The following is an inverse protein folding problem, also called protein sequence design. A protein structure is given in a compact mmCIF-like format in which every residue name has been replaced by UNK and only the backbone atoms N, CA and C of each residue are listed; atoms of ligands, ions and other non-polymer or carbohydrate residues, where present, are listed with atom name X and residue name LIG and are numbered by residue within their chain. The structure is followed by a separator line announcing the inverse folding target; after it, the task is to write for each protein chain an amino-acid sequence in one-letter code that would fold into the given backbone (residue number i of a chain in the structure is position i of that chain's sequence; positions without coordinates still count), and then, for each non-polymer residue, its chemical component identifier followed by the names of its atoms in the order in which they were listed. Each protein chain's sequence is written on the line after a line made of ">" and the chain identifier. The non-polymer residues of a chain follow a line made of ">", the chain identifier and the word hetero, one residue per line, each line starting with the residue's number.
data_IF_683172577603
#
_entry.id   IF_683172577603
#
_cell.length_a   1.000
_cell.length_b   1.000
_cell.length_c   1.000
_cell.angle_alpha   90.00
_cell.angle_beta   90.00
_cell.angle_gamma   90.00
#
_symmetry.space_group_name_H-M   'P 1'
#
loop_
_entity.id
_entity.type
_entity.pdbx_description
1 polymer ?
#
# COMPACT_ATOMS: atom_id res chain seq x y z
N UNK A 1 2.13 17.37 -18.58
CA UNK A 1 0.95 17.68 -18.57
C UNK A 1 0.36 16.90 -17.03
N UNK A 2 -0.71 17.00 -16.18
CA UNK A 2 -0.67 16.23 -14.94
C UNK A 2 -0.79 14.65 -15.28
N UNK A 3 -0.21 14.03 -14.38
CA UNK A 3 -0.46 12.32 -14.55
C UNK A 3 -1.25 12.30 -13.36
N UNK A 4 -1.84 10.69 -13.56
CA UNK A 4 -2.38 10.11 -12.60
C UNK A 4 -1.26 9.45 -11.96
N UNK A 5 -1.16 9.04 -11.11
CA UNK A 5 -0.16 8.00 -10.11
C UNK A 5 -0.89 8.10 -8.49
N UNK A 6 -0.88 6.52 -8.88
CA UNK A 6 -1.26 5.57 -7.85
C UNK A 6 0.00 4.61 -7.11
N UNK A 7 -0.20 4.60 -5.65
CA UNK A 7 0.77 4.17 -4.86
C UNK A 7 0.02 3.08 -3.78
N UNK A 8 0.45 1.92 -3.84
CA UNK A 8 0.00 0.78 -2.57
C UNK A 8 1.20 1.67 -1.44
N UNK A 9 -0.01 1.40 -0.24
CA UNK A 9 0.63 1.84 0.89
C UNK A 9 1.51 0.47 1.84
N UNK A 10 1.24 -0.07 1.91
CA UNK A 10 2.24 -0.95 3.12
C UNK A 10 3.43 -1.29 2.18
N UNK A 11 4.43 -1.26 2.89
CA UNK A 11 5.62 -1.94 1.55
C UNK A 11 5.89 -0.81 0.71
N UNK A 12 5.19 0.63 0.24
CA UNK A 12 5.25 1.48 -0.49
C UNK A 12 5.76 2.81 0.01
N UNK A 13 4.59 2.88 0.62
CA UNK A 13 4.56 4.53 1.57
C UNK A 13 4.94 4.31 3.14
N UNK A 14 4.81 3.64 3.36
CA UNK A 14 4.61 2.73 4.97
C UNK A 14 5.36 1.21 5.45
N UNK A 15 5.81 1.09 6.22
CA UNK A 15 6.47 -0.23 6.55
C UNK A 15 5.73 -0.28 7.78
N UNK A 16 4.76 -0.99 7.84
CA UNK A 16 4.12 -1.50 8.50
C UNK A 16 4.27 -3.19 9.50
N UNK A 17 5.43 -3.83 9.52
CA UNK A 17 5.96 -4.69 9.96
C UNK A 17 5.94 -4.31 11.32
N UNK A 18 6.00 -3.85 11.83
CA UNK A 18 5.80 -3.77 13.82
C UNK A 18 4.24 -4.33 14.42
N UNK A 19 3.63 -2.99 13.27
CA UNK A 19 2.33 -3.14 14.12
C UNK A 19 0.92 -4.46 13.75
N UNK A 20 1.94 -5.04 12.84
CA UNK A 20 1.10 -6.11 12.30
C UNK A 20 2.03 -7.54 12.89
N UNK A 21 3.25 -7.27 13.06
CA UNK A 21 3.57 -8.80 13.78
C UNK A 21 3.41 -8.63 15.52
N UNK A 22 2.94 -7.31 15.81
CA UNK A 22 2.56 -7.09 17.47
C UNK A 22 1.20 -7.99 17.12
N UNK A 23 0.46 -7.17 16.49
CA UNK A 23 -1.12 -7.91 16.22
C UNK A 23 -1.06 -9.50 16.38
N UNK A 24 -0.57 -9.85 15.43
CA UNK A 24 -0.19 -11.49 15.22
C UNK A 24 0.39 -12.23 16.54
N UNK A 25 1.49 -11.73 17.11
CA UNK A 25 1.80 -12.00 18.75
C UNK A 25 0.68 -12.05 19.49
N UNK A 26 -0.16 -10.93 19.84
CA UNK A 26 -1.24 -10.53 19.99
C UNK A 26 -2.21 -12.18 20.29
N UNK A 27 -2.52 -12.11 18.90
CA UNK A 27 -3.44 -13.29 18.77
C UNK A 27 -3.11 -14.20 19.39
N UNK A 28 -1.79 -14.98 19.34
CA UNK A 28 -1.42 -16.47 19.14
C UNK A 28 -1.06 -16.43 21.05
N UNK A 29 -0.85 -15.27 21.23
CA UNK A 29 -0.67 -15.65 23.13
C UNK A 29 -2.00 -15.42 23.56
N UNK A 30 -3.21 -15.14 22.99
CA UNK A 30 -4.44 -15.21 23.65
C UNK A 30 -5.70 -16.03 23.15
N UNK A 31 -5.18 -16.88 22.24
CA UNK A 31 -5.95 -18.13 21.31
C UNK A 31 -4.64 -19.53 21.83
N UNK A 32 -3.80 -19.24 22.89
CA UNK A 32 -2.82 -20.14 23.19
C UNK A 32 -2.04 -20.79 22.01
N UNK A 33 -1.60 -20.30 20.81
CA UNK A 33 -0.94 -20.89 19.70
C UNK A 33 0.41 -20.48 19.74
N UNK A 34 1.21 -21.56 18.87
CA UNK A 34 2.45 -21.10 18.43
C UNK A 34 2.88 -19.65 17.58
N UNK A 35 3.01 -18.83 18.22
CA UNK A 35 3.10 -17.49 17.17
C UNK A 35 4.71 -17.54 15.81
N UNK A 36 4.28 -17.46 14.83
CA UNK A 36 4.98 -17.45 13.74
C UNK A 36 6.37 -16.97 13.93
N UNK A 37 7.71 -17.36 13.31
CA UNK A 37 8.71 -16.28 13.33
C UNK A 37 8.76 -14.96 12.63
N UNK A 38 8.84 -13.96 13.17
CA UNK A 38 8.74 -12.52 12.43
C UNK A 38 9.29 -12.57 10.81
N UNK A 39 10.16 -13.58 10.40
CA UNK A 39 10.33 -13.65 9.02
C UNK A 39 9.20 -14.09 7.86
N UNK A 40 8.26 -15.27 8.88
CA UNK A 40 6.68 -15.68 7.80
C UNK A 40 5.84 -14.47 8.60
N UNK A 41 5.66 -13.90 8.99
CA UNK A 41 4.68 -12.58 9.43
C UNK A 41 5.22 -11.57 8.05
N UNK A 42 6.59 -11.73 7.71
CA UNK A 42 6.78 -10.18 7.04
C UNK A 42 6.79 -10.90 5.97
N UNK A 43 6.38 -11.98 5.02
CA UNK A 43 6.34 -12.45 3.83
C UNK A 43 4.50 -12.28 4.06
N UNK A 44 3.70 -12.55 4.96
CA UNK A 44 2.47 -12.00 4.66
C UNK A 44 1.87 -10.32 4.22
N UNK A 45 2.55 -9.48 4.55
CA UNK A 45 2.20 -8.48 4.66
C UNK A 45 2.18 -8.14 2.67
N UNK A 46 1.53 -7.39 2.49
CA UNK A 46 0.91 -7.22 0.87
C UNK A 46 -0.21 -8.40 1.03
N UNK A 47 -0.71 -9.06 1.49
CA UNK A 47 -1.92 -10.64 1.01
C UNK A 47 -2.86 -10.87 2.33
N UNK A 48 -3.80 -11.04 2.04
CA UNK A 48 -5.10 -11.29 2.62
C UNK A 48 -4.66 -11.57 4.18
N UNK A 49 -4.86 -10.91 5.46
CA UNK A 49 -4.94 -11.73 6.61
C UNK A 49 -5.71 -12.58 6.80
N UNK A 50 -6.56 -13.39 6.49
CA UNK A 50 -7.22 -14.37 6.78
C UNK A 50 -6.60 -15.54 6.15
N UNK A 51 -6.04 -15.72 5.16
CA UNK A 51 -5.25 -16.35 4.47
C UNK A 51 -3.57 -16.64 4.88
N UNK A 52 -3.20 -15.40 5.58
CA UNK A 52 -1.92 -15.72 6.42
C UNK A 52 -2.16 -16.29 7.41
N UNK A 53 -2.89 -15.98 8.50
CA UNK A 53 -3.52 -16.26 9.52
C UNK A 53 -3.81 -18.04 10.17
N UNK A 54 -4.43 -18.21 8.38
CA UNK A 54 -4.89 -19.94 8.04
C UNK A 54 -3.52 -20.48 8.27
N UNK A 55 -2.50 -19.93 8.02
CA UNK A 55 -1.39 -20.62 7.97
C UNK A 55 -0.92 -21.30 9.29
N UNK A 56 -1.35 -20.98 10.68
CA UNK A 56 -0.99 -20.78 11.96
C UNK A 56 -1.81 -22.22 12.05
N UNK A 57 -0.98 -23.07 12.70
CA UNK A 57 -1.44 -24.77 13.22
C UNK A 57 -2.23 -24.41 14.31
N UNK A 58 -3.50 -25.05 14.12
CA UNK A 58 -4.27 -24.65 15.53
C UNK A 58 -5.18 -23.66 15.28
N UNK A 59 -5.50 -23.23 13.59
CA UNK A 59 -6.46 -22.79 13.09
C UNK A 59 -7.23 -23.26 11.87
N UNK A 60 -7.15 -24.09 11.76
CA UNK A 60 -7.99 -25.02 10.55
C UNK A 60 -9.53 -25.47 10.90
N UNK A 61 -10.18 -25.18 11.81
CA UNK A 61 -11.32 -24.95 12.31
C UNK A 61 -11.58 -23.45 11.49
N UNK A 62 -12.50 -23.65 10.93
CA UNK A 62 -13.00 -22.03 10.34
C UNK A 62 -13.96 -20.78 11.35
N UNK A 63 -14.55 -22.05 12.30
CA UNK A 63 -15.03 -20.73 13.03
C UNK A 63 -13.85 -20.13 14.02
N UNK A 64 -12.92 -21.16 14.42
CA UNK A 64 -11.64 -20.47 15.01
C UNK A 64 -10.59 -19.73 14.49
N UNK A 65 -10.65 -19.49 13.03
CA UNK A 65 -9.72 -19.03 12.35
C UNK A 65 -10.45 -17.17 12.22
N UNK A 66 -12.19 -17.66 12.05
CA UNK A 66 -13.03 -15.92 11.99
C UNK A 66 -12.55 -15.25 13.61
N UNK A 67 -12.47 -16.22 14.80
CA UNK A 67 -11.84 -15.48 16.12
C UNK A 67 -11.19 -14.88 16.12
N UNK A 68 -9.83 -15.72 15.74
CA UNK A 68 -8.91 -15.28 15.14
C UNK A 68 -8.45 -13.85 14.44
N UNK A 69 -9.16 -13.99 13.72
CA UNK A 69 -9.00 -12.56 12.34
C UNK A 69 -9.87 -11.75 13.39
N UNK A 70 -11.24 -11.58 13.96
CA UNK A 70 -11.79 -10.46 14.74
C UNK A 70 -10.36 -10.04 15.92
N UNK A 71 -10.32 -11.21 16.63
CA UNK A 71 -9.15 -10.51 17.60
C UNK A 71 -7.65 -9.43 16.77
N UNK A 72 -7.40 -10.09 15.89
CA UNK A 72 -6.28 -9.76 14.79
C UNK A 72 -6.83 -8.05 14.46
N UNK A 73 -8.04 -7.86 14.27
CA UNK A 73 -8.71 -5.97 13.82
C UNK A 73 -8.83 -5.56 14.94
N UNK A 74 -9.23 -6.09 16.08
CA UNK A 74 -9.56 -5.55 17.26
C UNK A 74 -7.90 -5.10 17.51
N UNK A 75 -7.17 -5.68 17.64
CA UNK A 75 -5.65 -5.66 18.24
C UNK A 75 -5.12 -4.50 17.16
N UNK A 76 -5.37 -4.50 15.69
CA UNK A 76 -4.67 -3.68 15.19
C UNK A 76 -5.69 -2.33 15.05
N UNK A 77 -6.89 -2.36 15.55
CA UNK A 77 -7.50 -0.91 15.36
C UNK A 77 -7.26 -0.08 16.94
N UNK A 78 -6.88 -1.23 17.60
CA UNK A 78 -6.46 -0.27 18.61
C UNK A 78 -4.99 0.17 18.87
N UNK A 79 -3.78 -0.84 18.90
CA UNK A 79 -2.62 -0.16 18.40
C UNK A 79 -2.31 -0.35 17.49
N UNK A 80 -2.04 -1.72 16.72
CA UNK A 80 -1.08 -1.85 15.34
C UNK A 80 -1.19 -1.05 14.24
N UNK A 81 -2.48 -0.34 13.92
CA UNK A 81 -2.68 0.72 12.86
C UNK A 81 -1.75 2.14 13.59
N UNK A 82 -0.97 2.09 14.70
CA UNK A 82 -0.43 3.48 14.71
C UNK A 82 1.23 3.04 14.63
N UNK A 83 1.22 1.55 14.54
CA UNK A 83 2.66 1.39 14.80
C UNK A 83 2.97 1.38 13.16
N UNK A 84 3.28 2.32 12.60
CA UNK A 84 3.99 2.11 11.08
C UNK A 84 5.10 3.35 11.20
N UNK A 85 5.92 3.30 9.97
CA UNK A 85 6.90 4.14 9.76
C UNK A 85 6.97 4.31 8.51
N UNK A 86 7.46 5.71 8.19
CA UNK A 86 7.15 6.51 6.64
C UNK A 86 8.73 5.69 6.53
N UNK A 87 8.82 5.58 5.04
CA UNK A 87 9.97 5.04 3.92
C UNK A 87 10.69 7.09 4.05
N UNK A 88 11.74 6.76 4.45
CA UNK A 88 12.43 7.89 4.01
C UNK A 88 12.32 8.55 2.40
N UNK A 89 11.81 10.18 3.00
CA UNK A 89 11.82 10.48 1.35
C UNK A 89 10.29 10.63 1.19
N UNK A 90 9.14 10.10 1.26
CA UNK A 90 8.21 9.95 0.93
C UNK A 90 7.39 11.23 0.89
N UNK A 91 7.19 12.26 2.21
CA UNK A 91 6.63 13.04 1.86
C UNK A 91 7.42 13.82 1.14
N UNK A 92 8.67 14.54 1.22
CA UNK A 92 9.18 15.34 -0.02
C UNK A 92 8.72 14.28 -1.58
N UNK A 93 8.61 13.34 -1.50
CA UNK A 93 8.43 13.41 -3.44
C UNK A 93 6.76 13.17 -3.49
N UNK A 94 5.99 13.11 -2.14
CA UNK A 94 4.94 13.17 -2.51
C UNK A 94 3.93 14.66 -2.85
N UNK A 95 4.62 16.18 -2.13
CA UNK A 95 5.14 16.89 -2.39
C UNK A 95 5.01 17.69 -3.66
N UNK A 96 6.42 17.38 -3.77
CA UNK A 96 7.06 17.77 -5.66
C UNK A 96 5.65 17.30 -6.45
N UNK A 97 5.18 15.94 -6.24
CA UNK A 97 3.99 15.31 -7.28
C UNK A 97 2.78 16.16 -7.18
N UNK A 98 2.75 16.69 -5.94
CA UNK A 98 1.45 17.54 -5.97
C UNK A 98 1.82 19.09 -6.88
N UNK A 99 2.60 19.94 -5.87
CA UNK A 99 3.03 21.03 -7.18
C UNK A 99 3.18 20.88 -8.62
N UNK A 100 3.61 19.76 -8.82
CA UNK A 100 3.59 19.67 -10.43
C UNK A 100 2.38 19.49 -10.89
N UNK A 101 1.47 19.20 -10.55
CA UNK A 101 -0.19 19.47 -10.61
C UNK A 101 -0.64 17.52 -11.12
N UNK A 102 -0.11 16.83 -10.04
CA UNK A 102 -0.31 15.25 -10.55
C UNK A 102 -1.12 15.15 -9.97
N UNK A 103 -2.14 13.98 -10.14
CA UNK A 103 -3.26 13.34 -9.34
C UNK A 103 -2.64 12.06 -8.34
N UNK A 104 -2.84 12.32 -7.22
CA UNK A 104 -2.16 11.04 -6.60
C UNK A 104 -2.99 10.64 -5.20
N UNK A 105 -3.34 9.28 -5.71
CA UNK A 105 -3.78 8.33 -4.31
C UNK A 105 -2.97 7.07 -4.23
N UNK A 106 -3.33 6.94 -2.99
CA UNK A 106 -3.54 5.20 -2.18
C UNK A 106 -4.45 4.55 -2.63
N UNK A 107 -4.09 3.30 -3.64
CA UNK A 107 -4.50 2.48 -3.50
C UNK A 107 -4.04 1.38 -2.83
N UNK A 108 -4.71 0.47 -1.67
CA UNK A 108 -4.48 -0.37 -1.17
C UNK A 108 -5.46 -1.95 -1.07
N UNK A 109 -4.92 -3.12 -1.04
CA UNK A 109 -5.52 -4.48 -0.59
C UNK A 109 -6.00 -4.07 1.57
N UNK A 110 -5.19 -3.56 1.74
CA UNK A 110 -5.64 -2.99 3.64
C UNK A 110 -7.30 -2.44 3.20
N UNK A 111 -7.57 -2.52 4.61
CA UNK A 111 -9.47 -2.59 5.06
C UNK A 111 -9.18 -0.39 4.89
N UNK A 112 -9.58 0.07 4.01
CA UNK A 112 -9.71 1.49 3.63
C UNK A 112 -10.06 2.36 4.72
N UNK A 113 -10.64 1.90 5.99
CA UNK A 113 -11.16 2.37 7.33
C UNK A 113 -9.23 2.36 7.88
N UNK A 114 -8.37 1.41 7.85
CA UNK A 114 -7.34 1.35 8.26
C UNK A 114 -6.24 2.48 7.13
N UNK A 115 -6.30 2.34 6.34
CA UNK A 115 -5.32 2.99 5.16
C UNK A 115 -5.09 4.10 5.38
N UNK A 116 -6.98 5.33 6.04
CA UNK A 116 -6.95 6.89 5.64
C UNK A 116 -6.97 6.75 6.99
N UNK A 117 -7.35 5.69 8.32
CA UNK A 117 -6.20 6.29 9.83
C UNK A 117 -4.52 6.21 9.95
N UNK A 118 -3.83 5.49 9.07
CA UNK A 118 -2.55 5.54 9.12
C UNK A 118 -2.42 6.81 8.01
N UNK A 119 -3.21 7.32 7.03
CA UNK A 119 -3.04 8.45 5.95
C UNK A 119 -3.28 9.77 6.67
N UNK A 120 -3.92 9.98 8.24
CA UNK A 120 -4.06 10.76 8.84
C UNK A 120 -3.59 10.82 10.31
N UNK A 121 -2.40 9.87 10.53
CA UNK A 121 -1.70 9.94 11.39
C UNK A 121 -0.73 10.29 11.07
N UNK A 122 0.07 10.80 9.31
CA UNK A 122 1.26 11.16 8.60
C UNK A 122 0.97 12.26 8.02
N UNK A 123 -0.23 12.86 8.02
CA UNK A 123 -0.73 14.25 7.41
C UNK A 123 -1.04 13.85 5.43
N UNK A 124 -0.71 12.64 5.39
CA UNK A 124 -0.82 12.04 4.10
C UNK A 124 -2.26 12.57 3.45
N UNK A 125 -3.58 12.58 4.49
CA UNK A 125 -4.40 12.95 3.81
C UNK A 125 -4.84 14.41 3.04
N UNK A 126 -3.76 15.26 3.32
CA UNK A 126 -3.39 16.50 3.19
C UNK A 126 -2.89 16.43 1.34
N UNK A 127 -2.09 15.37 1.05
CA UNK A 127 -1.89 15.80 -0.05
C UNK A 127 -2.05 14.09 -0.71
N UNK A 128 -2.48 13.66 -0.72
CA UNK A 128 -3.41 12.21 -1.37
C UNK A 128 -4.74 12.87 -1.81
N UNK A 129 -5.45 13.05 -2.97
CA UNK A 129 -6.27 13.70 -3.76
C UNK A 129 -7.70 12.37 -3.36
N UNK A 130 -7.19 10.74 -3.06
CA UNK A 130 -8.38 9.96 -2.63
C UNK A 130 -7.34 8.85 -1.80
N UNK A 131 -7.92 7.91 -1.02
CA UNK A 131 -7.16 7.15 -0.10
C UNK A 131 -8.70 5.68 -0.65
N UNK A 132 -8.00 4.73 -1.37
CA UNK A 132 -8.94 3.78 -1.72
C UNK A 132 -8.17 2.45 -1.58
N UNK A 133 -8.82 1.45 -0.53
CA UNK A 133 -8.93 0.46 0.32
C UNK A 133 -9.92 -0.57 -0.12
N UNK A 134 -9.59 -2.34 0.69
CA UNK A 134 -10.61 -3.21 0.33
C UNK A 134 -11.47 -2.75 1.21
N UNK A 135 -12.63 -3.78 1.23
CA UNK A 135 -14.05 -3.62 2.18
C UNK A 135 -13.30 -4.46 3.47
N UNK A 136 -13.35 -3.83 4.93
CA UNK A 136 -13.17 -4.76 6.26
C UNK A 136 -13.92 -6.04 6.30
N UNK A 137 -14.70 -6.08 6.11
CA UNK A 137 -16.09 -7.23 6.72
C UNK A 137 -15.91 -8.07 4.84
N UNK A 138 -15.45 -8.73 4.44
CA UNK A 138 -15.28 -9.45 3.58
C UNK A 138 -14.23 -10.22 2.77
N UNK A 139 -14.08 -10.92 1.51
CA UNK A 139 -13.07 -11.58 1.46
C UNK A 139 -12.09 -11.06 0.88
N UNK A 140 -11.18 -11.27 1.10
CA UNK A 140 -9.21 -10.54 0.26
C UNK A 140 -9.92 -10.23 -1.02
N UNK A 141 -9.68 -8.43 -1.30
CA UNK A 141 -10.04 -8.20 -2.60
C UNK A 141 -8.68 -7.60 -3.28
N UNK A 142 -8.17 -8.60 -4.24
CA UNK A 142 -7.05 -8.38 -5.00
C UNK A 142 -7.19 -7.29 -5.41
N UNK A 143 -6.01 -6.48 -5.39
CA UNK A 143 -5.67 -4.78 -6.26
C UNK A 143 -6.65 -4.70 -7.14
N UNK A 144 -6.28 -5.68 -8.46
CA UNK A 144 -6.83 -5.20 -9.54
C UNK A 144 -8.71 -4.91 -9.71
N UNK A 145 -9.34 -5.91 -8.67
CA UNK A 145 -10.76 -5.58 -8.16
C UNK A 145 -11.03 -4.03 -7.40
N UNK A 146 -9.95 -3.26 -6.77
CA UNK A 146 -10.08 -2.68 -6.51
C UNK A 146 -10.30 -1.32 -7.83
N UNK A 147 -8.87 -1.76 -8.72
CA UNK A 147 -9.25 -0.44 -9.76
C UNK A 147 -10.22 -0.99 -10.76
N UNK A 148 -10.53 -1.90 -10.82
CA UNK A 148 -11.97 -2.11 -11.78
C UNK A 148 -12.72 -1.57 -11.14
N UNK A 149 -13.46 -1.36 -9.77
CA UNK A 149 -14.33 -0.15 -9.14
C UNK A 149 -13.89 1.13 -9.69
N UNK A 150 -12.60 1.52 -9.03
CA UNK A 150 -12.33 2.87 -9.67
C UNK A 150 -12.01 3.09 -11.32
N UNK A 151 -11.88 2.38 -11.84
CA UNK A 151 -12.55 2.77 -13.65
C UNK A 151 -13.64 2.36 -13.79
N UNK A 152 -14.80 1.67 -12.99
CA UNK A 152 -15.92 1.98 -13.46
C UNK A 152 -16.28 3.07 -13.35
N UNK A 153 -15.96 3.77 -12.36
CA UNK A 153 -16.24 4.92 -11.74
C UNK A 153 -15.50 6.12 -12.17
N UNK A 154 -14.79 6.16 -13.47
CA UNK A 154 -14.32 7.27 -13.54
C UNK A 154 -13.27 7.85 -13.15
N UNK A 155 -12.57 6.99 -11.94
CA UNK A 155 -11.38 7.88 -10.83
C UNK A 155 -10.33 7.56 -11.78
N UNK A 156 -9.96 6.36 -12.28
CA UNK A 156 -8.70 6.35 -12.79
C UNK A 156 -8.85 5.95 -14.35
N UNK A 157 -7.81 5.99 -15.02
CA UNK A 157 -7.38 5.51 -16.99
C UNK A 157 -6.54 5.47 -16.88
N UNK A 158 -6.24 4.76 -17.97
CA UNK A 158 -5.30 4.43 -18.98
C UNK A 158 -4.29 5.05 -18.84
N UNK A 159 -2.38 4.70 -18.88
CA UNK A 159 -1.52 5.69 -19.50
C UNK A 159 -1.04 6.12 -17.89
N UNK A 160 -2.02 6.08 -16.70
CA UNK A 160 -1.56 6.41 -15.25
C UNK A 160 -0.14 5.40 -14.90
N UNK A 161 0.63 5.71 -13.74
CA UNK A 161 1.45 5.11 -13.09
C UNK A 161 0.50 4.27 -11.76
N UNK A 162 1.42 2.74 -11.62
CA UNK A 162 0.79 2.33 -10.07
C UNK A 162 1.75 2.19 -9.81
N UNK A 163 2.69 2.40 -8.60
CA UNK A 163 3.79 1.95 -7.61
C UNK A 163 3.39 0.98 -6.83
N UNK A 164 4.51 0.13 -6.05
CA UNK A 164 3.76 -0.88 -5.56
C UNK A 164 5.06 -1.72 -5.43
N UNK A 165 4.93 -2.59 -3.97
CA UNK A 165 6.37 -3.69 -4.05
C UNK A 165 5.94 -4.89 -3.96
N UNK A 166 4.78 -5.29 -4.16
CA UNK A 166 4.48 -6.62 -4.65
C UNK A 166 3.74 -6.91 -6.36
N UNK A 167 3.81 -8.29 -6.60
CA UNK A 167 3.69 -8.94 -7.67
C UNK A 167 2.39 -8.36 -8.44
N UNK A 168 1.42 -8.73 -6.91
CA UNK A 168 -0.15 -8.37 -7.46
C UNK A 168 -0.65 -7.19 -7.84
N UNK A 169 0.83 -5.39 -7.29
CA UNK A 169 0.36 -4.24 -7.74
C UNK A 169 0.84 -4.22 -9.28
N UNK A 170 1.54 -5.00 -9.81
CA UNK A 170 2.24 -5.16 -10.97
C UNK A 170 1.46 -5.83 -12.04
N UNK A 171 0.98 -6.55 -11.37
CA UNK A 171 -0.90 -7.79 -12.41
C UNK A 171 -1.48 -6.67 -12.50
N UNK A 172 -2.35 -6.14 -11.16
CA UNK A 172 -3.35 -4.92 -11.38
C UNK A 172 -3.27 -3.85 -12.23
N UNK A 173 -1.76 -3.62 -12.73
CA UNK A 173 -1.22 -2.17 -12.99
C UNK A 173 -1.51 -2.55 -14.59
N UNK A 174 -1.39 -3.64 -15.17
CA UNK A 174 -1.10 -4.38 -16.50
C UNK A 174 -2.30 -4.26 -17.13
N UNK A 175 -3.38 -5.39 -16.12
CA UNK A 175 -5.21 -5.53 -15.81
C UNK A 175 -5.31 -4.25 -16.50
N UNK A 176 -5.11 -3.00 -15.93
CA UNK A 176 -5.89 -1.56 -15.84
C UNK A 176 -5.23 -0.44 -17.46
N UNK A 177 -4.03 -1.01 -17.97
CA UNK A 177 -3.17 -0.37 -18.71
C UNK A 177 -2.64 1.01 -18.32
N UNK A 178 -2.07 0.64 -16.44
CA UNK A 178 -0.92 1.30 -16.05
C UNK A 178 0.23 0.83 -16.31
N UNK A 179 1.46 2.13 -16.25
CA UNK A 179 2.48 2.07 -15.78
C UNK A 179 3.03 1.46 -14.74
N UNK A 180 3.60 0.37 -14.54
CA UNK A 180 3.80 -1.20 -13.52
C UNK A 180 5.37 -0.42 -12.82
N UNK A 181 5.55 0.05 -11.31
CA UNK A 181 6.87 0.61 -11.35
C UNK A 181 6.96 -0.19 -9.92
N UNK A 182 7.53 -1.33 -10.27
CA UNK A 182 8.14 -1.92 -8.47
C UNK A 182 8.97 -0.83 -7.54
N UNK A 183 9.32 -1.81 -6.27
CA UNK A 183 9.66 -0.54 -5.65
C UNK A 183 10.63 -1.83 -4.94
N UNK A 184 11.80 -2.42 -5.01
CA UNK A 184 12.40 -3.49 -4.09
C UNK A 184 12.61 -3.03 -2.89
N UNK A 185 12.63 -2.11 -1.88
CA UNK A 185 12.80 -1.79 -0.95
C UNK A 185 11.65 -1.92 0.12
N UNK A 186 10.41 -2.69 -0.49
CA UNK A 186 9.43 -3.30 0.41
C UNK A 186 9.78 -4.95 0.37
N UNK A 187 8.65 -5.79 -0.03
CA UNK A 187 7.87 -6.68 0.75
C UNK A 187 8.06 -7.99 -0.03
N UNK A 188 8.17 -7.66 -1.53
CA UNK A 188 8.40 -8.24 -2.46
C UNK A 188 9.54 -8.41 -3.36
N UNK A 189 10.27 -9.80 -4.02
CA UNK A 189 11.43 -9.99 -4.08
C UNK A 189 11.46 -9.06 -5.67
N UNK A 190 12.60 -9.29 -6.51
CA UNK A 190 12.76 -8.29 -7.54
C UNK A 190 12.43 -9.22 -8.63
N UNK A 191 12.23 -10.82 -8.07
CA UNK A 191 12.09 -11.62 -9.32
C UNK A 191 10.23 -11.64 -9.47
N UNK A 192 9.85 -11.65 -7.91
CA UNK A 192 7.89 -11.85 -7.92
C UNK A 192 7.49 -10.07 -8.72
N UNK A 193 8.46 -8.90 -8.57
CA UNK A 193 7.76 -7.67 -9.21
C UNK A 193 7.90 -8.18 -10.79
N UNK A 194 8.89 -8.60 -11.32
CA UNK A 194 9.23 -8.67 -12.40
C UNK A 194 8.50 -9.51 -13.44
N UNK A 195 8.22 -11.32 -12.75
CA UNK A 195 7.05 -11.82 -12.84
C UNK A 195 5.42 -11.76 -12.91
N UNK A 196 5.32 -10.06 -12.20
CA UNK A 196 4.22 -9.53 -11.94
C UNK A 196 4.03 -8.51 -13.14
N UNK A 197 5.10 -8.46 -13.64
CA UNK A 197 5.25 -7.04 -15.19
C UNK A 197 5.78 -5.80 -14.40
N UNK A 198 6.74 -5.84 -13.66
CA UNK A 198 7.03 -4.66 -13.43
C UNK A 198 8.02 -4.12 -14.35
N UNK A 199 7.74 -2.86 -14.75
CA UNK A 199 8.15 -1.90 -16.37
C UNK A 199 9.44 -1.38 -15.57
N UNK A 200 9.42 -1.16 -14.74
CA UNK A 200 10.69 -0.47 -14.65
C UNK A 200 10.89 -0.94 -12.70
N UNK A 201 11.89 -0.98 -12.16
CA UNK A 201 12.38 -1.65 -10.51
C UNK A 201 13.11 0.06 -9.85
N UNK A 202 13.06 0.33 -8.70
CA UNK A 202 13.44 1.21 -7.95
C UNK A 202 14.08 1.09 -6.58
N UNK A 203 15.02 1.08 -6.37
CA UNK A 203 15.27 0.49 -4.99
C UNK A 203 15.51 1.85 -3.97
N UNK A 204 15.02 2.64 -3.92
CA UNK A 204 14.85 3.96 -2.98
C UNK A 204 13.91 4.98 -3.72
N UNK A 205 13.23 5.49 -2.53
CA UNK A 205 12.18 6.74 -2.56
C UNK A 205 13.02 7.78 -3.96
N UNK A 206 14.14 8.37 -3.36
CA UNK A 206 15.40 8.59 -4.25
C UNK A 206 15.14 8.30 -5.82
N UNK A 207 15.62 7.23 -5.65
CA UNK A 207 15.62 6.65 -7.40
C UNK A 207 14.22 6.51 -8.40
N UNK A 208 12.98 6.28 -6.96
CA UNK A 208 11.59 6.67 -7.75
C UNK A 208 11.33 8.06 -8.05
N UNK A 209 11.81 9.07 -7.44
CA UNK A 209 11.74 10.89 -7.53
C UNK A 209 12.46 11.12 -8.98
N UNK A 210 13.28 10.18 -8.98
CA UNK A 210 14.15 10.63 -10.37
C UNK A 210 13.63 10.04 -11.40
N UNK A 211 13.06 8.28 -11.14
CA UNK A 211 12.41 8.25 -12.33
C UNK A 211 11.15 8.74 -12.39
N UNK A 212 10.14 9.02 -11.83
CA UNK A 212 9.38 10.32 -11.88
C UNK A 212 9.32 11.37 -12.42
N UNK A 213 10.69 11.76 -12.30
CA UNK A 213 10.96 13.29 -12.49
C UNK A 213 11.33 13.18 -14.37
N UNK A 214 11.56 11.93 -15.03
CA UNK A 214 11.67 11.87 -16.26
C UNK A 214 10.78 11.17 -16.60
N UNK A 215 9.70 10.63 -16.43
CA UNK A 215 8.45 9.67 -17.28
C UNK A 215 7.40 10.44 -16.83
N UNK A 216 7.08 11.22 -15.53
CA UNK A 216 5.87 12.07 -15.21
C UNK A 216 6.41 13.17 -15.11
N UNK A 217 7.16 14.10 -15.99
CA UNK A 217 7.33 15.43 -16.32
C UNK A 217 5.74 16.19 -15.89
N UNK A 218 5.55 16.90 -14.93
CA UNK A 218 4.86 17.67 -14.73
C UNK A 218 5.15 19.31 -15.06
N UNK A 219 3.88 20.05 -15.21
CA UNK A 219 3.82 21.44 -15.38
C UNK A 219 4.62 22.50 -13.84
N UNK A 220 5.67 22.86 -14.04
CA UNK A 220 6.23 23.91 -13.07
C UNK A 220 4.98 24.68 -12.91
N UNK A 221 4.52 25.00 -11.81
CA UNK A 221 3.80 25.68 -11.21
C UNK A 221 3.92 26.87 -10.65
N UNK A 222 4.56 27.37 -11.59
CA UNK A 222 5.30 28.87 -11.17
C UNK A 222 4.47 29.74 -10.31
N UNK A 223 4.94 29.54 -8.65
CA UNK A 223 4.65 30.05 -7.31
C UNK A 223 4.20 31.75 -7.34
N UNK A 224 3.32 31.90 -8.28
CA UNK A 224 2.61 33.46 -8.56
C UNK A 224 2.50 34.69 -7.06
N UNK A 225 3.62 33.58 -5.54
CA UNK A 225 4.01 34.33 -4.88
C UNK A 225 5.20 35.06 -4.36
N UNK A 226 5.87 34.98 -5.50
CA UNK A 226 7.32 35.04 -5.27
C UNK A 226 7.67 36.59 -5.80
N UNK A 227 7.04 36.96 -5.94
CA UNK A 227 7.07 38.90 -6.37
C UNK A 227 5.92 39.75 -5.44
N UNK A 228 6.20 39.41 -3.99
CA UNK A 228 5.99 41.07 -3.38
C UNK A 228 7.28 41.26 -2.55
N UNK A 229 8.28 42.16 -2.95
CA UNK A 229 9.00 43.01 -2.43
C UNK A 229 9.08 43.97 -2.76
#
# INVERSE_FOLDING_TARGET
>A
MPQLILFDLDGTIVDPLLGITNCVRRVCREMDLVCPEQSIIRDWIGFGMRESLGQIKGLEDPARLEEALDRYWDAYSEDGVFEHELYPGVTNLLHRLKRQGHRVYIVSAKPGVFARRIAYQFDLNLIFDDIFGAELKGRWQPKVDVLERLRAQGTIWPGGIFIGDRGDDMRAAKTHGLHAVGVTYGYGSREELLEGGAEALVGSIAELDDWLAKHAPGDEVHDAFSRAE
#
